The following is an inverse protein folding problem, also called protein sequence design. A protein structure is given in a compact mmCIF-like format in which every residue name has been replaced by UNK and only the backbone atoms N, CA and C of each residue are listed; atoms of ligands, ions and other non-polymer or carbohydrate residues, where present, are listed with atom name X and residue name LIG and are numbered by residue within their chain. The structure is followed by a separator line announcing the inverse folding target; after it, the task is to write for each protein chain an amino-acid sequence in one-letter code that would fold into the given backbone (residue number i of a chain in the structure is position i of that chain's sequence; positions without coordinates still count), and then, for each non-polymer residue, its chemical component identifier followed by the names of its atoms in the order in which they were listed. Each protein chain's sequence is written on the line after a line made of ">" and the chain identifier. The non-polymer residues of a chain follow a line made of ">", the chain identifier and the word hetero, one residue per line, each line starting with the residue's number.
data_IF_512090212843
#
_entry.id   IF_512090212843
#
_cell.length_a   1.000
_cell.length_b   1.000
_cell.length_c   1.000
_cell.angle_alpha   90.00
_cell.angle_beta   90.00
_cell.angle_gamma   90.00
#
_symmetry.space_group_name_H-M   'P 1'
#
loop_
_entity.id
_entity.type
_entity.pdbx_description
1 polymer ?
#
# COMPACT_ATOMS: atom_id res chain seq x y z
N UNK A 1 27.00 3.22 -4.71
CA UNK A 1 27.15 3.16 -3.29
C UNK A 1 25.87 3.93 -2.40
N UNK A 2 25.48 3.74 -1.16
CA UNK A 2 24.80 4.73 -0.31
C UNK A 2 26.47 5.47 0.87
N UNK A 3 26.06 6.41 0.03
CA UNK A 3 27.58 7.35 0.74
C UNK A 3 27.21 7.38 2.46
N UNK A 4 25.97 7.64 2.85
CA UNK A 4 25.75 7.76 4.19
C UNK A 4 26.14 7.01 4.63
N UNK A 5 25.39 5.57 4.63
CA UNK A 5 25.71 4.29 4.88
C UNK A 5 27.40 4.11 5.11
N UNK A 6 27.99 4.49 4.23
CA UNK A 6 29.27 4.26 3.79
C UNK A 6 30.40 5.38 4.84
N UNK A 7 29.60 6.19 5.29
CA UNK A 7 30.51 7.28 6.09
C UNK A 7 30.19 6.78 7.47
N UNK A 8 28.79 6.56 7.87
CA UNK A 8 28.38 6.16 8.99
C UNK A 8 28.94 4.63 9.54
N UNK A 9 29.11 4.07 8.49
CA UNK A 9 30.01 2.34 8.78
C UNK A 9 31.64 3.16 9.29
N UNK A 10 32.17 3.97 8.31
CA UNK A 10 33.51 3.71 8.64
C UNK A 10 33.85 4.39 9.65
N UNK A 11 32.87 5.97 10.34
CA UNK A 11 33.40 6.28 11.75
C UNK A 11 32.93 5.87 12.74
N UNK A 12 32.23 4.43 12.08
CA UNK A 12 31.61 3.94 13.80
C UNK A 12 33.06 2.68 13.92
N UNK A 13 33.80 2.08 12.74
CA UNK A 13 34.64 1.40 12.75
C UNK A 13 35.89 2.08 13.80
N UNK A 14 36.18 3.61 13.35
CA UNK A 14 37.23 4.33 13.56
C UNK A 14 36.48 4.30 15.30
N UNK A 15 35.43 4.55 15.83
CA UNK A 15 35.06 4.86 16.95
C UNK A 15 35.13 3.58 17.74
N UNK A 16 35.00 2.28 17.53
CA UNK A 16 35.34 1.34 17.92
C UNK A 16 36.74 0.80 18.07
N UNK A 17 37.63 0.97 16.95
CA UNK A 17 38.78 1.09 17.42
C UNK A 17 40.00 2.14 18.27
N UNK A 18 39.08 3.06 18.50
CA UNK A 18 39.44 3.82 19.72
C UNK A 18 38.76 3.36 21.22
N UNK A 19 38.35 2.09 21.15
CA UNK A 19 37.61 1.49 22.22
C UNK A 19 36.18 2.61 22.26
N UNK A 20 35.53 2.89 21.71
CA UNK A 20 33.90 3.13 21.57
C UNK A 20 33.16 2.10 21.25
N UNK A 21 33.16 0.60 21.41
CA UNK A 21 32.47 -0.86 21.31
C UNK A 21 31.09 -0.45 20.62
N UNK A 22 29.87 0.03 21.11
CA UNK A 22 28.68 0.62 21.07
C UNK A 22 28.53 1.77 20.70
N UNK A 23 29.07 2.70 19.83
CA UNK A 23 29.00 4.40 19.86
C UNK A 23 28.46 4.17 18.18
N UNK A 24 27.45 4.48 17.96
CA UNK A 24 26.83 4.63 16.33
C UNK A 24 27.42 6.29 16.47
N UNK A 25 28.40 6.63 14.91
CA UNK A 25 28.18 7.42 14.18
C UNK A 25 27.54 8.56 13.94
N UNK A 26 26.17 8.47 13.83
CA UNK A 26 24.88 9.10 14.07
C UNK A 26 25.14 10.24 12.62
N UNK A 27 25.76 9.78 11.11
CA UNK A 27 25.99 10.68 10.10
C UNK A 27 24.72 11.11 10.16
N UNK A 28 24.52 12.52 9.22
CA UNK A 28 23.28 12.68 8.87
C UNK A 28 24.24 13.69 7.61
N UNK A 29 22.68 14.08 7.10
CA UNK A 29 23.35 15.26 6.18
C UNK A 29 23.23 16.33 6.84
N UNK A 30 23.91 17.21 5.96
CA UNK A 30 24.37 18.67 6.94
C UNK A 30 22.42 19.63 7.06
N UNK A 31 22.20 20.28 7.98
CA UNK A 31 21.08 21.40 7.83
C UNK A 31 21.70 22.69 6.94
N UNK A 32 22.61 22.81 6.61
CA UNK A 32 23.52 24.30 6.81
C UNK A 32 24.35 23.35 5.38
N UNK A 33 24.47 24.49 4.24
CA UNK A 33 26.16 23.87 3.84
C UNK A 33 26.95 24.87 4.28
N UNK A 34 27.06 25.58 5.32
CA UNK A 34 28.36 26.23 6.05
C UNK A 34 28.68 24.76 7.39
N UNK A 35 28.22 24.03 7.05
CA UNK A 35 28.74 22.10 8.00
C UNK A 35 29.18 21.56 6.96
N UNK A 36 29.23 21.40 5.96
CA UNK A 36 29.49 20.91 4.75
C UNK A 36 28.09 19.99 4.01
N UNK A 37 28.35 18.28 3.86
CA UNK A 37 27.75 18.25 3.41
C UNK A 37 26.85 16.96 4.09
N UNK A 38 27.91 16.64 5.17
CA UNK A 38 27.35 15.50 6.08
C UNK A 38 27.72 16.21 7.63
N UNK A 39 27.52 15.81 8.69
CA UNK A 39 27.93 15.86 9.80
C UNK A 39 27.63 14.32 10.80
N UNK A 40 28.89 13.99 11.65
CA UNK A 40 28.50 12.99 12.48
C UNK A 40 28.59 13.80 14.06
N UNK A 41 27.41 13.34 14.38
CA UNK A 41 27.22 13.61 15.68
C UNK A 41 27.32 12.31 16.93
N UNK A 42 27.95 11.54 16.49
CA UNK A 42 27.61 10.27 17.32
C UNK A 42 29.27 10.25 18.36
N UNK A 43 29.93 11.33 17.68
CA UNK A 43 30.82 11.28 18.88
C UNK A 43 31.05 11.84 20.50
N UNK A 44 30.01 12.62 20.81
CA UNK A 44 29.54 13.29 21.83
C UNK A 44 29.06 12.32 22.60
N UNK A 45 28.42 11.12 22.33
CA UNK A 45 27.77 10.04 22.91
C UNK A 45 28.60 9.28 23.10
N UNK A 46 29.54 8.79 22.62
CA UNK A 46 30.72 7.98 22.30
C UNK A 46 31.53 8.50 23.45
N UNK A 47 31.98 9.78 23.53
CA UNK A 47 32.83 10.49 24.90
C UNK A 47 31.58 10.02 26.14
N UNK A 48 31.02 10.44 26.48
CA UNK A 48 30.12 10.76 27.19
C UNK A 48 29.96 9.05 28.01
N UNK A 49 29.40 7.87 26.89
CA UNK A 49 29.79 6.42 27.73
C UNK A 49 31.39 6.05 28.10
N UNK A 50 32.32 6.26 27.21
CA UNK A 50 33.69 6.50 28.51
C UNK A 50 34.67 7.56 28.61
N UNK A 51 33.54 8.68 29.53
CA UNK A 51 33.87 9.80 30.67
C UNK A 51 35.11 10.01 29.86
N UNK A 52 35.69 10.32 28.12
CA UNK A 52 36.68 11.17 28.16
C UNK A 52 36.26 12.49 27.44
N UNK A 53 37.54 13.60 27.09
CA UNK A 53 36.93 15.14 26.17
C UNK A 53 36.44 14.42 24.83
N UNK A 54 35.12 14.80 24.50
CA UNK A 54 34.28 14.95 23.22
C UNK A 54 35.48 15.39 21.72
N UNK A 55 36.16 16.20 22.46
CA UNK A 55 36.89 17.65 21.41
C UNK A 55 38.41 16.34 21.05
N UNK A 56 38.84 15.96 22.20
CA UNK A 56 40.05 14.95 22.20
C UNK A 56 39.78 13.71 21.50
N UNK A 57 38.23 13.04 21.66
CA UNK A 57 38.05 11.70 21.12
C UNK A 57 37.93 11.73 19.50
N UNK A 58 37.23 13.23 19.22
CA UNK A 58 36.76 13.72 17.72
C UNK A 58 38.23 13.50 17.11
N UNK A 59 39.26 14.45 17.76
CA UNK A 59 40.59 14.81 16.76
C UNK A 59 40.95 13.54 16.93
N UNK A 60 41.43 12.25 17.99
CA UNK A 60 41.71 11.19 17.28
C UNK A 60 40.92 10.04 16.51
N UNK A 61 40.10 10.34 16.21
CA UNK A 61 38.97 9.79 15.49
C UNK A 61 39.37 10.65 13.89
N UNK A 62 39.64 11.37 13.95
CA UNK A 62 39.94 12.17 12.43
C UNK A 62 41.88 11.81 12.40
N UNK A 63 42.30 11.66 13.40
CA UNK A 63 43.65 10.94 13.08
C UNK A 63 44.07 9.75 12.17
N UNK A 64 42.79 8.61 12.62
CA UNK A 64 42.64 7.63 12.41
C UNK A 64 42.10 7.69 10.67
N UNK A 65 41.28 8.26 10.59
CA UNK A 65 40.65 8.69 9.35
C UNK A 65 41.28 9.09 8.00
N UNK A 66 42.55 9.70 8.59
CA UNK A 66 43.79 10.26 7.90
C UNK A 66 44.24 9.48 7.60
N UNK A 67 44.57 8.72 8.22
CA UNK A 67 45.60 6.79 7.61
C UNK A 67 44.72 5.80 7.05
N UNK A 68 43.49 6.51 7.44
CA UNK A 68 42.59 5.51 6.92
C UNK A 68 42.52 5.16 4.88
N UNK A 69 42.38 4.42 4.00
CA UNK A 69 41.96 4.08 2.60
C UNK A 69 41.54 4.64 2.14
N UNK A 70 40.52 4.34 2.89
CA UNK A 70 39.12 4.14 2.75
C UNK A 70 38.48 5.04 2.57
N UNK A 71 38.99 6.27 3.77
CA UNK A 71 38.50 8.03 3.49
C UNK A 71 39.09 9.29 2.84
N UNK A 72 40.28 8.28 2.73
CA UNK A 72 41.43 9.34 2.20
C UNK A 72 41.25 10.04 0.66
N UNK A 73 41.01 10.91 0.70
CA UNK A 73 40.27 11.99 -0.42
C UNK A 73 38.93 11.73 -0.62
N UNK A 74 37.86 11.18 0.25
CA UNK A 74 36.39 11.23 -0.05
C UNK A 74 36.17 12.70 0.38
N UNK A 75 36.28 13.29 1.97
CA UNK A 75 36.19 14.48 2.06
C UNK A 75 36.94 14.83 2.72
N UNK A 76 37.12 16.25 3.07
CA UNK A 76 37.72 17.21 4.35
C UNK A 76 36.46 17.24 5.20
N UNK A 77 37.18 17.09 6.61
CA UNK A 77 36.90 16.50 8.02
C UNK A 77 37.22 17.90 8.83
N UNK A 78 36.49 18.66 9.57
CA UNK A 78 36.45 19.60 10.48
C UNK A 78 35.89 19.63 11.72
N UNK A 79 36.42 19.32 12.95
CA UNK A 79 35.61 19.67 14.27
C UNK A 79 35.23 20.79 14.83
N UNK A 80 33.58 20.49 14.58
CA UNK A 80 32.94 21.90 14.97
C UNK A 80 32.30 21.38 16.48
N UNK A 81 32.78 22.62 17.12
CA UNK A 81 32.14 23.28 18.77
C UNK A 81 32.39 21.94 19.31
N UNK A 82 31.90 21.64 20.30
CA UNK A 82 32.44 20.62 21.32
C UNK A 82 32.84 18.67 20.75
N UNK A 83 33.01 18.48 19.68
CA UNK A 83 33.11 17.22 19.23
C UNK A 83 32.13 17.14 18.01
N UNK A 84 31.33 17.74 17.45
CA UNK A 84 31.07 17.35 15.92
C UNK A 84 31.70 17.31 14.78
N UNK A 85 31.56 16.46 13.48
CA UNK A 85 32.95 16.46 12.39
C UNK A 85 31.74 16.30 11.32
N UNK A 86 32.21 17.77 11.17
CA UNK A 86 31.62 18.41 9.75
C UNK A 86 32.55 17.65 8.48
N UNK A 87 31.32 17.03 7.56
CA UNK A 87 31.92 16.55 6.65
C UNK A 87 31.74 17.14 4.91
N UNK A 88 32.67 17.54 4.32
CA UNK A 88 32.76 18.29 3.12
C UNK A 88 33.18 17.26 1.75
N UNK A 89 32.78 16.76 1.42
CA UNK A 89 32.97 16.16 -0.13
C UNK A 89 34.00 16.84 -0.66
N UNK A 90 35.01 16.01 -1.43
CA UNK A 90 35.49 16.84 -2.76
C UNK A 90 35.41 16.75 -3.67
N UNK A 91 35.79 17.73 -4.28
CA UNK A 91 35.21 17.78 -5.58
C UNK A 91 35.37 16.53 -6.93
N UNK A 92 36.81 16.42 -6.26
CA UNK A 92 37.50 14.97 -7.23
C UNK A 92 36.73 13.17 -7.11
N UNK A 93 36.32 13.16 -5.39
CA UNK A 93 35.36 12.11 -5.67
C UNK A 93 34.31 12.59 -5.76
N UNK A 94 33.26 13.70 -5.98
CA UNK A 94 31.96 13.58 -6.69
C UNK A 94 31.94 13.49 -7.89
N UNK A 95 33.25 14.09 -8.52
CA UNK A 95 33.46 14.06 -9.99
C UNK A 95 33.22 12.51 -10.64
N UNK A 96 34.04 11.99 -9.64
CA UNK A 96 34.59 10.33 -10.14
C UNK A 96 33.33 9.62 -9.85
N UNK A 97 32.61 9.44 -8.72
CA UNK A 97 30.75 9.06 -8.89
C UNK A 97 30.26 9.32 -9.46
N UNK A 98 30.69 10.53 -9.98
CA UNK A 98 29.33 11.05 -11.33
C UNK A 98 29.48 10.18 -12.07
N UNK A 99 30.71 10.52 -12.97
CA UNK A 99 31.29 9.89 -13.97
C UNK A 99 30.94 8.14 -13.94
N UNK A 100 31.09 7.76 -13.20
CA UNK A 100 30.53 6.39 -12.59
C UNK A 100 28.95 5.79 -12.81
N UNK A 101 28.58 6.36 -12.14
CA UNK A 101 27.04 6.52 -11.79
C UNK A 101 26.44 6.87 -13.40
N UNK A 102 26.66 7.62 -14.27
CA UNK A 102 26.26 8.31 -15.64
C UNK A 102 26.75 6.81 -17.09
N UNK A 103 27.19 6.18 -15.90
CA UNK A 103 27.91 4.73 -16.96
C UNK A 103 26.74 3.56 -16.34
N UNK A 104 26.37 3.80 -15.42
CA UNK A 104 24.81 2.30 -14.59
C UNK A 104 23.66 3.17 -15.11
N UNK A 105 23.09 2.28 -15.47
CA UNK A 105 21.73 2.17 -15.81
C UNK A 105 20.74 2.51 -14.92
N UNK A 106 21.81 1.99 -13.66
CA UNK A 106 20.74 1.95 -12.09
C UNK A 106 21.11 3.15 -11.53
N UNK A 107 22.19 4.43 -12.00
CA UNK A 107 22.48 5.20 -11.20
C UNK A 107 23.38 5.14 -10.14
N UNK A 108 24.31 3.57 -10.20
CA UNK A 108 24.85 3.52 -9.03
C UNK A 108 24.02 2.72 -7.43
N UNK A 109 22.66 2.87 -7.67
CA UNK A 109 21.92 2.20 -6.78
C UNK A 109 21.59 0.29 -6.83
N UNK A 110 22.77 0.10 -5.78
CA UNK A 110 23.04 -1.23 -5.47
C UNK A 110 21.49 -2.14 -5.41
N UNK A 111 21.14 -3.45 -5.94
CA UNK A 111 20.25 -4.26 -5.66
C UNK A 111 20.05 -4.88 -3.83
N UNK A 112 19.41 -4.51 -3.23
CA UNK A 112 19.46 -5.23 -1.61
C UNK A 112 19.17 -6.61 -1.67
N UNK A 113 19.07 -6.92 -1.03
CA UNK A 113 18.90 -8.59 -0.67
C UNK A 113 17.45 -8.89 -1.30
N UNK A 114 16.99 -9.61 -2.16
CA UNK A 114 16.07 -10.02 -2.88
C UNK A 114 14.93 -10.55 -1.32
N UNK A 115 13.76 -10.33 -1.59
CA UNK A 115 12.59 -10.42 -0.53
C UNK A 115 11.57 -10.29 -1.45
N UNK A 116 10.30 -11.64 -1.33
CA UNK A 116 9.19 -11.65 -2.03
C UNK A 116 8.28 -10.79 -0.71
N UNK A 117 7.97 -9.27 -1.51
CA UNK A 117 7.03 -8.06 -0.77
C UNK A 117 5.66 -8.55 -1.66
N UNK A 118 4.66 -8.52 -0.71
CA UNK A 118 2.98 -7.99 -1.03
C UNK A 118 2.64 -7.10 -1.36
N UNK A 119 2.43 -6.47 -1.97
CA UNK A 119 1.70 -5.13 -1.90
C UNK A 119 0.32 -5.12 -2.10
N UNK A 120 -0.96 -5.09 -1.14
CA UNK A 120 -1.92 -4.94 -1.28
C UNK A 120 -2.30 -3.27 -1.28
N UNK A 121 -3.47 -3.28 -2.64
CA UNK A 121 -3.37 -1.58 -2.82
C UNK A 121 -4.77 -1.76 -4.33
N UNK A 122 -5.19 -0.57 -4.42
CA UNK A 122 -6.23 -0.25 -5.14
C UNK A 122 -7.52 -0.37 -4.62
N UNK A 123 -7.58 -1.81 -4.58
CA UNK A 123 -8.63 -2.85 -4.24
C UNK A 123 -10.03 -2.35 -4.03
N UNK A 124 -10.27 -1.51 -5.60
CA UNK A 124 -12.37 -1.29 -6.02
C UNK A 124 -13.09 -2.48 -5.36
N UNK A 125 -14.37 -1.59 -5.45
CA UNK A 125 -15.21 -2.50 -4.99
C UNK A 125 -16.04 -2.48 -6.45
N UNK A 126 -16.06 -3.65 -7.01
CA UNK A 126 -16.71 -3.98 -8.57
C UNK A 126 -17.62 -3.37 -8.69
N UNK A 127 -18.67 -3.52 -7.80
CA UNK A 127 -20.43 -3.21 -8.07
C UNK A 127 -20.34 -1.97 -8.40
N UNK A 128 -19.07 -0.80 -8.07
CA UNK A 128 -19.45 0.40 -8.34
C UNK A 128 -18.09 1.01 -8.94
N UNK A 129 -18.62 2.21 -9.89
CA UNK A 129 -16.77 2.99 -10.50
C UNK A 129 -16.38 3.14 -9.40
N UNK A 130 -14.59 3.43 -10.03
CA UNK A 130 -13.70 3.82 -8.95
C UNK A 130 -13.98 5.11 -8.67
N UNK A 131 -14.01 5.69 -7.59
CA UNK A 131 -14.02 6.82 -7.00
C UNK A 131 -12.84 7.32 -6.70
N UNK A 132 -12.35 8.58 -6.40
CA UNK A 132 -11.22 9.61 -5.79
C UNK A 132 -10.71 8.63 -4.31
N UNK A 133 -10.86 8.19 -3.83
CA UNK A 133 -11.21 7.25 -2.71
C UNK A 133 -10.23 6.56 -2.84
N UNK A 134 -9.90 5.70 -3.97
CA UNK A 134 -8.97 4.79 -4.11
C UNK A 134 -7.45 5.10 -4.45
N UNK A 135 -8.03 6.39 -5.10
CA UNK A 135 -6.30 6.89 -6.01
C UNK A 135 -5.42 6.72 -4.65
N UNK A 136 -5.51 7.60 -3.01
CA UNK A 136 -4.23 7.11 -2.51
C UNK A 136 -3.59 5.66 -2.70
N UNK A 137 -4.52 4.70 -2.14
CA UNK A 137 -4.13 3.84 -2.17
C UNK A 137 -3.27 2.72 -3.79
N UNK A 138 -4.09 3.52 -4.60
CA UNK A 138 -3.37 3.24 -6.21
C UNK A 138 -2.01 3.60 -6.41
N UNK A 139 -1.69 5.17 -5.95
CA UNK A 139 -0.56 5.89 -6.41
C UNK A 139 0.33 5.56 -5.64
N UNK A 140 -0.35 5.42 -4.18
CA UNK A 140 1.44 5.17 -3.27
C UNK A 140 1.61 3.74 -2.95
N UNK A 141 0.55 2.90 -3.11
CA UNK A 141 0.76 1.32 -3.55
C UNK A 141 2.16 1.21 -4.69
N UNK A 142 1.61 1.81 -5.99
CA UNK A 142 2.05 1.79 -7.28
C UNK A 142 3.59 2.05 -6.97
N UNK A 143 4.01 3.33 -6.37
CA UNK A 143 5.04 3.84 -6.16
C UNK A 143 6.23 3.22 -5.53
N UNK A 144 5.72 2.07 -4.43
CA UNK A 144 6.22 1.71 -3.81
C UNK A 144 6.74 -0.06 -4.47
N UNK A 145 5.68 -0.39 -5.52
CA UNK A 145 5.47 -1.64 -6.07
C UNK A 145 7.04 -1.17 -7.12
N UNK A 146 6.91 0.27 -7.79
CA UNK A 146 8.12 0.01 -8.70
C UNK A 146 9.11 0.80 -7.87
N UNK A 147 9.71 1.22 -6.61
CA UNK A 147 10.50 1.58 -6.07
C UNK A 147 11.53 -0.47 -5.35
N UNK A 148 10.34 -0.99 -5.00
CA UNK A 148 10.83 -2.15 -4.52
C UNK A 148 11.25 -2.88 -5.25
N UNK A 149 10.60 -2.95 -6.57
CA UNK A 149 11.11 -3.57 -8.06
C UNK A 149 12.50 -3.08 -8.57
N UNK A 150 12.73 -1.97 -8.30
CA UNK A 150 13.78 -1.36 -9.30
C UNK A 150 15.18 -1.57 -7.50
N UNK A 151 14.72 -1.84 -6.58
CA UNK A 151 15.77 -2.40 -5.32
C UNK A 151 16.04 -3.92 -5.30
N UNK A 152 15.31 -4.70 -6.29
CA UNK A 152 15.62 -5.53 -6.83
C UNK A 152 14.82 -7.08 -5.74
N UNK A 153 13.91 -6.58 -5.47
CA UNK A 153 12.66 -7.38 -4.49
C UNK A 153 11.59 -8.19 -5.51
N UNK A 154 11.51 -9.70 -5.23
CA UNK A 154 10.08 -10.03 -5.95
C UNK A 154 8.85 -9.40 -5.33
N UNK A 155 8.09 -8.61 -6.40
CA UNK A 155 6.86 -8.03 -5.74
C UNK A 155 5.79 -8.60 -6.27
N UNK A 156 4.92 -9.33 -5.50
CA UNK A 156 4.15 -9.80 -5.92
C UNK A 156 2.76 -8.36 -5.33
N UNK A 157 1.78 -7.72 -6.68
CA UNK A 157 1.12 -7.09 -6.73
C UNK A 157 -0.40 -7.86 -6.31
N UNK A 158 -1.64 -6.98 -5.61
CA UNK A 158 -2.18 -8.06 -4.98
C UNK A 158 -3.61 -6.96 -5.16
N UNK A 159 -4.28 -6.71 -6.09
CA UNK A 159 -5.75 -5.82 -6.20
C UNK A 159 -6.71 -7.06 -5.67
N UNK A 160 -6.76 -6.63 -4.39
CA UNK A 160 -7.94 -7.24 -3.45
C UNK A 160 -9.27 -6.91 -3.76
N UNK A 161 -10.02 -6.76 -4.77
CA UNK A 161 -11.18 -6.07 -5.13
C UNK A 161 -12.18 -6.70 -4.89
N UNK A 162 -13.53 -5.95 -4.14
CA UNK A 162 -14.62 -6.23 -3.82
C UNK A 162 -15.60 -6.79 -4.67
N UNK A 163 -15.43 -8.39 -5.28
CA UNK A 163 -16.28 -8.80 -6.51
C UNK A 163 -17.26 -9.54 -5.43
N UNK A 164 -17.54 -9.45 -4.35
CA UNK A 164 -18.73 -10.39 -3.92
C UNK A 164 -19.63 -9.54 -2.88
N UNK A 165 -20.74 -10.32 -2.54
CA UNK A 165 -21.37 -9.37 -1.91
C UNK A 165 -23.24 -9.25 -1.99
N UNK A 166 -23.85 -8.59 -1.05
CA UNK A 166 -25.20 -8.55 -1.38
C UNK A 166 -25.78 -7.96 -2.31
N UNK A 167 -24.95 -6.22 -2.56
CA UNK A 167 -24.72 -5.53 -3.75
C UNK A 167 -24.93 -6.03 -5.17
N UNK A 168 -24.55 -7.25 -5.13
CA UNK A 168 -24.42 -7.89 -6.59
C UNK A 168 -25.83 -8.47 -6.97
N UNK A 169 -26.72 -9.00 -6.07
CA UNK A 169 -28.17 -8.99 -6.08
C UNK A 169 -28.78 -8.29 -7.14
N UNK A 170 -28.64 -7.52 -7.02
CA UNK A 170 -29.38 -6.17 -7.73
C UNK A 170 -29.18 -5.76 -9.13
N UNK A 171 -27.70 -5.88 -9.03
CA UNK A 171 -27.18 -5.84 -10.15
C UNK A 171 -27.17 -7.21 -11.28
N UNK A 172 -27.23 -7.90 -10.97
CA UNK A 172 -27.27 -9.66 -11.59
C UNK A 172 -28.83 -9.49 -12.17
N UNK A 173 -30.09 -8.75 -10.99
CA UNK A 173 -30.98 -9.15 -11.37
C UNK A 173 -31.81 -8.25 -12.02
N UNK A 174 -30.80 -7.25 -12.52
CA UNK A 174 -31.22 -6.00 -13.85
C UNK A 174 -30.22 -6.41 -14.77
N UNK A 175 -29.31 -7.39 -14.70
CA UNK A 175 -28.57 -7.86 -16.08
C UNK A 175 -29.75 -9.28 -16.51
N UNK A 176 -30.40 -9.94 -15.76
CA UNK A 176 -31.46 -10.68 -16.15
C UNK A 176 -32.73 -10.09 -16.91
N UNK A 177 -33.20 -9.00 -15.83
CA UNK A 177 -34.21 -8.46 -16.59
C UNK A 177 -33.94 -7.73 -18.08
N UNK A 178 -32.87 -7.01 -18.53
CA UNK A 178 -32.22 -6.64 -19.75
C UNK A 178 -32.08 -8.00 -21.04
N UNK A 179 -31.74 -8.74 -20.81
CA UNK A 179 -31.50 -10.18 -21.17
C UNK A 179 -32.62 -10.31 -21.76
N UNK A 180 -34.17 -10.09 -21.03
CA UNK A 180 -35.22 -10.79 -21.08
C UNK A 180 -36.17 -9.64 -21.58
N UNK A 181 -35.62 -8.74 -21.95
CA UNK A 181 -36.64 -7.58 -22.86
C UNK A 181 -35.59 -7.84 -24.10
N UNK A 182 -34.77 -8.07 -24.14
CA UNK A 182 -34.13 -8.04 -25.91
C UNK A 182 -32.88 -6.70 -25.33
N UNK A 183 -32.71 -5.98 -24.09
CA UNK A 183 -31.81 -5.08 -24.42
C UNK A 183 -30.32 -5.63 -24.79
N UNK A 184 -29.32 -4.71 -25.13
CA UNK A 184 -28.21 -4.82 -25.27
C UNK A 184 -27.50 -4.63 -24.03
N UNK A 185 -27.21 -5.70 -23.15
CA UNK A 185 -25.90 -5.45 -22.05
C UNK A 185 -25.23 -4.88 -22.16
N UNK A 186 -24.05 -5.06 -23.43
CA UNK A 186 -22.65 -4.40 -23.84
C UNK A 186 -23.11 -2.90 -23.61
N UNK A 187 -24.48 -2.26 -24.17
CA UNK A 187 -24.59 -1.53 -24.43
C UNK A 187 -24.57 -0.65 -22.62
N UNK A 188 -25.80 -1.15 -21.95
CA UNK A 188 -25.69 -0.36 -20.65
C UNK A 188 -24.79 -0.51 -19.90
N UNK A 189 -23.76 -1.58 -19.80
CA UNK A 189 -22.42 -2.09 -19.02
C UNK A 189 -21.56 -0.71 -19.26
N UNK A 190 -21.61 -0.10 -20.41
CA UNK A 190 -20.59 0.66 -20.40
C UNK A 190 -20.53 2.06 -19.68
N UNK A 191 -21.45 2.16 -18.79
CA UNK A 191 -21.43 3.29 -17.85
C UNK A 191 -22.05 2.65 -16.83
N UNK A 192 -21.37 2.30 -15.81
CA UNK A 192 -21.47 1.48 -14.84
C UNK A 192 -22.22 2.07 -13.44
N UNK A 193 -22.02 3.26 -13.37
CA UNK A 193 -22.32 4.40 -12.27
C UNK A 193 -23.82 4.28 -13.22
N UNK A 194 -24.34 4.69 -14.13
CA UNK A 194 -25.74 4.57 -14.50
C UNK A 194 -26.77 3.48 -14.23
N UNK A 195 -25.95 2.28 -14.96
CA UNK A 195 -26.27 1.11 -14.81
C UNK A 195 -26.73 0.45 -13.09
N UNK A 196 -25.61 0.85 -12.27
CA UNK A 196 -25.79 1.30 -10.89
C UNK A 196 -26.93 1.77 -10.25
N UNK A 197 -27.41 2.97 -10.78
CA UNK A 197 -28.34 3.74 -10.12
C UNK A 197 -29.49 3.42 -10.44
N UNK A 198 -29.67 2.80 -11.97
CA UNK A 198 -30.95 1.83 -12.50
C UNK A 198 -31.21 1.05 -11.52
N UNK A 199 -30.43 0.08 -11.09
CA UNK A 199 -30.82 -1.07 -10.27
C UNK A 199 -30.51 -0.69 -8.73
N UNK A 200 -30.13 0.11 -8.45
CA UNK A 200 -30.58 0.98 -6.75
C UNK A 200 -31.98 1.15 -7.05
N UNK A 201 -32.53 2.17 -8.26
CA UNK A 201 -33.96 2.81 -7.99
C UNK A 201 -34.40 1.58 -7.99
N UNK A 202 -34.77 0.74 -8.92
CA UNK A 202 -35.09 -0.41 -9.03
C UNK A 202 -35.54 -1.31 -7.36
N UNK A 203 -34.65 -1.51 -7.28
CA UNK A 203 -35.38 -2.21 -5.51
C UNK A 203 -35.60 -1.59 -4.60
N UNK A 204 -35.40 0.06 -4.49
CA UNK A 204 -36.11 0.62 -4.01
C UNK A 204 -37.72 1.30 -4.21
N UNK A 205 -37.81 1.10 -5.10
CA UNK A 205 -38.99 1.33 -5.93
C UNK A 205 -40.27 0.16 -6.04
N UNK A 206 -39.34 -0.87 -6.89
CA UNK A 206 -40.04 -2.21 -7.20
C UNK A 206 -40.05 -3.56 -6.34
N UNK A 207 -40.92 -3.77 -5.33
CA UNK A 207 -41.06 -4.71 -4.67
C UNK A 207 -40.94 -6.05 -5.10
N UNK A 208 -41.33 -6.51 -6.06
CA UNK A 208 -41.23 -7.59 -7.22
C UNK A 208 -39.52 -7.59 -7.87
N UNK A 209 -38.90 -6.39 -7.80
CA UNK A 209 -37.44 -6.38 -8.17
C UNK A 209 -36.64 -7.02 -7.16
N UNK A 210 -36.93 -5.75 -6.21
CA UNK A 210 -36.25 -6.13 -4.76
C UNK A 210 -35.85 -7.89 -4.58
N UNK A 211 -37.64 -8.39 -4.22
CA UNK A 211 -37.47 -10.03 -3.86
C UNK A 211 -36.61 -10.74 -5.06
N UNK A 212 -36.87 -10.14 -7.01
CA UNK A 212 -35.77 -11.10 -7.29
C UNK A 212 -34.21 -10.59 -7.25
N UNK A 213 -34.12 -9.62 -6.66
CA UNK A 213 -32.41 -8.88 -6.15
C UNK A 213 -32.00 -10.38 -5.02
N UNK A 214 -32.79 -10.15 -3.70
CA UNK A 214 -32.65 -10.97 -2.92
C UNK A 214 -32.06 -12.42 -2.98
N UNK A 215 -33.23 -12.97 -4.08
CA UNK A 215 -33.01 -14.14 -5.07
C UNK A 215 -31.93 -14.59 -5.72
N UNK A 216 -31.27 -13.44 -6.09
CA UNK A 216 -30.34 -13.57 -6.78
C UNK A 216 -29.04 -13.60 -5.75
N UNK A 217 -28.99 -12.86 -4.65
CA UNK A 217 -27.77 -13.11 -3.47
C UNK A 217 -27.93 -15.05 -3.57
N UNK A 218 -28.60 -15.72 -3.02
CA UNK A 218 -28.97 -16.97 -2.78
C UNK A 218 -28.55 -17.80 -3.73
N UNK A 219 -28.54 -17.33 -4.77
CA UNK A 219 -28.40 -18.39 -6.12
C UNK A 219 -26.78 -17.87 -6.17
N UNK A 220 -26.48 -16.73 -6.33
CA UNK A 220 -25.01 -16.68 -6.60
C UNK A 220 -24.04 -17.99 -5.56
N UNK A 221 -24.52 -17.46 -4.50
CA UNK A 221 -24.25 -18.57 -3.20
C UNK A 221 -24.34 -19.70 -3.37
N UNK A 222 -25.11 -19.94 -3.80
CA UNK A 222 -25.46 -21.56 -3.94
C UNK A 222 -24.45 -22.36 -5.14
N UNK A 223 -24.05 -21.28 -5.87
CA UNK A 223 -23.41 -21.32 -7.26
C UNK A 223 -24.15 -21.59 -8.63
N UNK A 224 -25.22 -21.11 -8.76
CA UNK A 224 -26.08 -21.25 -9.98
C UNK A 224 -25.72 -21.03 -11.10
N UNK A 225 -25.23 -21.87 -11.92
CA UNK A 225 -24.65 -21.95 -13.29
C UNK A 225 -25.06 -20.41 -13.95
N UNK A 226 -26.30 -20.16 -14.44
CA UNK A 226 -26.72 -19.28 -14.55
C UNK A 226 -26.57 -17.39 -14.03
N UNK A 227 -26.57 -17.67 -12.46
CA UNK A 227 -26.08 -16.03 -11.82
C UNK A 227 -24.39 -16.22 -11.68
N UNK A 228 -24.10 -17.56 -11.91
CA UNK A 228 -22.42 -16.97 -11.83
C UNK A 228 -22.00 -16.41 -13.52
N UNK A 229 -22.39 -16.80 -14.49
CA UNK A 229 -22.24 -16.66 -15.93
C UNK A 229 -23.16 -14.95 -15.93
N UNK A 230 -23.47 -14.18 -15.36
CA UNK A 230 -24.21 -12.97 -15.47
C UNK A 230 -23.08 -11.81 -14.29
N UNK A 231 -22.34 -12.92 -13.29
CA UNK A 231 -21.30 -12.61 -12.02
C UNK A 231 -19.82 -11.96 -12.91
N UNK A 232 -19.84 -13.15 -13.75
CA UNK A 232 -18.14 -13.43 -14.59
C UNK A 232 -18.45 -12.29 -15.57
N UNK A 233 -19.44 -11.76 -16.12
CA UNK A 233 -19.57 -10.76 -17.26
C UNK A 233 -19.82 -9.69 -16.30
N UNK A 234 -20.11 -9.04 -15.72
CA UNK A 234 -20.12 -8.31 -15.09
C UNK A 234 -19.08 -7.94 -14.27
N UNK A 235 -18.03 -8.72 -13.94
CA UNK A 235 -17.07 -8.85 -13.18
C UNK A 235 -16.06 -8.35 -14.56
N UNK A 236 -16.46 -8.81 -15.41
CA UNK A 236 -15.23 -8.87 -16.12
C UNK A 236 -15.28 -7.42 -16.90
N UNK A 237 -16.54 -6.88 -17.37
CA UNK A 237 -16.50 -5.23 -17.80
C UNK A 237 -16.14 -4.54 -16.55
N UNK A 238 -16.33 -4.77 -15.43
CA UNK A 238 -16.09 -4.00 -14.59
C UNK A 238 -14.53 -3.75 -13.96
N UNK A 239 -13.69 -4.78 -14.31
CA UNK A 239 -12.11 -4.62 -14.28
C UNK A 239 -12.01 -3.98 -15.61
N UNK A 240 -12.53 -4.17 -16.63
CA UNK A 240 -12.17 -3.18 -17.70
C UNK A 240 -12.12 -1.96 -17.56
N UNK A 241 -12.86 -1.69 -17.27
CA UNK A 241 -13.22 -0.34 -16.76
C UNK A 241 -11.83 0.51 -15.99
N UNK A 242 -12.00 -0.41 -14.73
CA UNK A 242 -10.42 -0.53 -13.30
C UNK A 242 -9.60 0.15 -14.66
N UNK A 243 -9.41 -0.87 -15.19
CA UNK A 243 -7.78 -1.38 -16.51
C UNK A 243 -7.63 0.23 -16.83
N UNK A 244 -8.64 0.59 -17.49
CA UNK A 244 -8.71 2.12 -18.32
C UNK A 244 -8.09 3.25 -17.35
N UNK A 245 -8.72 2.95 -16.24
CA UNK A 245 -8.10 3.86 -14.93
C UNK A 245 -7.08 4.04 -14.49
N UNK A 246 -6.22 2.78 -14.64
CA UNK A 246 -5.20 2.56 -14.23
C UNK A 246 -4.35 2.79 -15.47
N UNK A 247 -4.44 2.47 -17.05
CA UNK A 247 -3.73 2.95 -17.82
C UNK A 247 -3.67 4.65 -18.26
N UNK A 248 -4.91 4.95 -17.63
CA UNK A 248 -4.76 6.52 -18.05
C UNK A 248 -3.64 7.19 -16.46
N UNK A 249 -3.32 6.50 -15.74
CA UNK A 249 -2.45 6.91 -14.60
C UNK A 249 -1.29 6.58 -14.64
N UNK A 250 -1.37 5.80 -15.64
CA UNK A 250 0.73 4.67 -15.36
C UNK A 250 0.45 3.89 -14.27
N UNK A 251 -0.66 2.93 -13.97
CA UNK A 251 -0.72 2.11 -13.06
C UNK A 251 -0.29 0.90 -12.61
N UNK A 252 0.76 0.11 -12.35
CA UNK A 252 1.48 -0.86 -13.68
C UNK A 252 0.59 -2.40 -12.55
N UNK A 253 -0.41 -2.14 -12.11
CA UNK A 253 -1.55 -3.26 -12.05
C UNK A 253 -1.93 -3.89 -13.32
N UNK A 254 -1.98 -4.76 -13.54
CA UNK A 254 -3.16 -5.74 -14.59
C UNK A 254 -4.32 -6.74 -14.00
N UNK A 255 -5.26 -7.41 -15.35
CA UNK A 255 -6.15 -8.11 -14.73
C UNK A 255 -5.42 -9.55 -13.66
N UNK A 256 -4.20 -9.62 -13.98
CA UNK A 256 -3.19 -10.80 -13.51
C UNK A 256 -3.51 -10.54 -11.88
N UNK A 257 -3.13 -9.37 -11.49
CA UNK A 257 -3.12 -9.01 -10.10
C UNK A 257 -3.81 -9.16 -9.60
N UNK A 258 -5.14 -9.36 -9.85
CA UNK A 258 -6.39 -9.57 -9.57
C UNK A 258 -6.82 -11.20 -8.17
N UNK A 259 -6.58 -10.36 -6.84
CA UNK A 259 -6.57 -11.49 -6.17
C UNK A 259 -8.21 -11.21 -5.52
N UNK A 260 -9.16 -11.01 -5.97
CA UNK A 260 -10.63 -10.99 -4.99
C UNK A 260 -11.12 -11.41 -4.25
N UNK A 261 -12.12 -10.83 -3.25
CA UNK A 261 -12.23 -11.01 -2.25
C UNK A 261 -13.21 -12.79 -2.41
N UNK A 262 -13.83 -13.06 -3.53
CA UNK A 262 -14.49 -14.12 -4.19
C UNK A 262 -13.55 -14.97 -4.01
N UNK A 263 -11.95 -14.98 -4.85
CA UNK A 263 -11.10 -16.03 -4.32
C UNK A 263 -10.74 -17.33 -3.11
N UNK A 264 -11.32 -16.27 -2.16
CA UNK A 264 -11.33 -17.28 -1.02
C UNK A 264 -12.60 -17.66 -0.44
N UNK A 265 -13.77 -17.47 -1.03
CA UNK A 265 -14.95 -18.45 -0.50
C UNK A 265 -15.20 -19.50 -0.03
N UNK A 266 -14.06 -20.87 -1.17
CA UNK A 266 -14.39 -22.29 -0.51
C UNK A 266 -13.24 -22.19 0.69
N UNK A 267 -12.11 -21.46 0.64
CA UNK A 267 -11.54 -21.55 2.31
C UNK A 267 -12.21 -21.36 3.26
N UNK A 268 -13.06 -20.46 3.05
CA UNK A 268 -13.80 -19.78 4.55
C UNK A 268 -13.78 -20.47 5.65
N UNK A 269 -14.75 -21.65 5.22
CA UNK A 269 -15.08 -22.70 6.30
C UNK A 269 -14.33 -23.24 6.82
N UNK A 270 -12.96 -23.55 6.27
CA UNK A 270 -11.89 -24.45 6.72
C UNK A 270 -10.80 -23.32 7.41
N UNK A 271 -10.80 -21.96 7.14
CA UNK A 271 -10.15 -20.86 7.80
C UNK A 271 -11.16 -21.01 9.35
N UNK A 272 -12.30 -20.60 9.52
CA UNK A 272 -12.75 -20.84 10.55
C UNK A 272 -12.75 -22.00 11.21
N UNK A 273 -12.73 -22.93 11.08
CA UNK A 273 -12.44 -24.51 11.64
C UNK A 273 -11.29 -24.66 12.22
N UNK A 274 -9.84 -23.94 11.35
CA UNK A 274 -8.83 -24.01 12.01
C UNK A 274 -8.68 -22.61 13.21
N UNK A 275 -9.35 -21.64 13.32
CA UNK A 275 -9.24 -20.63 14.39
C UNK A 275 -9.87 -21.56 15.74
N UNK A 276 -10.80 -22.68 15.41
CA UNK A 276 -11.72 -23.06 16.35
C UNK A 276 -10.50 -24.62 16.91
N UNK A 277 -10.23 -25.15 15.91
CA UNK A 277 -9.20 -26.14 16.16
C UNK A 277 -7.69 -25.25 17.52
N UNK A 278 -7.54 -24.42 17.20
CA UNK A 278 -6.45 -23.67 18.12
C UNK A 278 -7.51 -22.97 19.15
N UNK A 279 -8.56 -22.92 19.62
CA UNK A 279 -9.16 -22.63 20.41
C UNK A 279 -9.46 -20.79 21.02
N UNK A 280 -9.22 -20.22 19.58
CA UNK A 280 -9.23 -19.01 19.58
C UNK A 280 -10.94 -18.54 19.62
N UNK A 281 -11.86 -19.35 19.37
CA UNK A 281 -13.38 -18.85 18.82
C UNK A 281 -14.04 -19.06 19.80
N UNK A 282 -14.97 -18.18 20.18
CA UNK A 282 -15.81 -18.27 21.22
C UNK A 282 -17.13 -17.96 20.62
N UNK A 283 -18.06 -18.23 21.25
CA UNK A 283 -19.86 -17.82 21.09
C UNK A 283 -20.67 -16.51 21.84
N UNK A 284 -20.04 -15.44 20.75
CA UNK A 284 -20.85 -14.30 21.42
C UNK A 284 -21.95 -13.52 20.69
N UNK A 285 -23.22 -13.53 21.05
CA UNK A 285 -24.41 -13.23 20.50
C UNK A 285 -25.00 -14.33 19.57
N UNK A 286 -24.72 -15.41 19.52
CA UNK A 286 -24.50 -16.20 18.22
C UNK A 286 -24.08 -16.04 17.40
N UNK A 287 -22.91 -15.60 17.29
CA UNK A 287 -21.71 -15.28 16.29
C UNK A 287 -20.24 -15.86 16.59
N UNK A 288 -19.82 -16.39 15.96
CA UNK A 288 -18.49 -16.97 16.04
C UNK A 288 -17.33 -15.50 16.02
N UNK A 289 -17.03 -15.33 17.46
CA UNK A 289 -15.88 -14.02 17.46
C UNK A 289 -14.60 -14.83 18.50
N UNK A 290 -13.48 -14.21 17.42
CA UNK A 290 -12.15 -13.92 18.05
C UNK A 290 -12.12 -12.91 19.38
N UNK A 291 -11.43 -13.26 20.69
CA UNK A 291 -11.05 -12.02 21.44
C UNK A 291 -9.83 -12.14 21.49
N UNK A 292 -8.95 -10.99 21.47
CA UNK A 292 -7.39 -10.89 21.75
C UNK A 292 -7.41 -9.63 23.00
N UNK A 293 -6.60 -9.90 23.74
CA UNK A 293 -6.38 -9.07 25.03
C UNK A 293 -6.06 -7.35 24.67
N UNK A 294 -5.19 -7.44 23.62
CA UNK A 294 -4.38 -6.03 23.42
C UNK A 294 -5.48 -5.08 22.55
N UNK A 295 -7.02 -5.54 22.21
CA UNK A 295 -8.09 -4.74 21.80
C UNK A 295 -9.22 -5.01 22.71
N UNK A 296 -8.90 -3.34 23.53
CA UNK A 296 -10.52 -3.47 24.60
C UNK A 296 -10.95 -1.88 23.99
N UNK A 297 -12.45 -2.34 24.15
CA UNK A 297 -13.26 -0.88 24.22
C UNK A 297 -13.31 0.00 25.30
N UNK A 298 -13.77 1.38 25.12
CA UNK A 298 -13.71 2.02 26.45
C UNK A 298 -14.45 1.56 27.58
N UNK A 299 -14.83 0.52 27.68
CA UNK A 299 -15.23 0.27 28.90
C UNK A 299 -14.43 -0.95 29.27
N UNK A 300 -13.27 -0.99 28.84
CA UNK A 300 -12.33 -2.06 29.31
C UNK A 300 -12.39 -3.58 28.86
N UNK A 301 -13.67 -3.67 27.88
CA UNK A 301 -13.79 -5.02 27.71
C UNK A 301 -13.00 -5.11 26.49
N UNK A 302 -12.83 -6.22 26.39
CA UNK A 302 -12.15 -7.22 24.87
C UNK A 302 -13.30 -6.51 23.51
N UNK A 303 -12.51 -6.32 22.66
CA UNK A 303 -13.13 -5.75 21.15
C UNK A 303 -13.50 -7.23 20.07
N UNK A 304 -14.37 -7.77 20.33
CA UNK A 304 -14.93 -8.96 19.46
C UNK A 304 -14.39 -8.99 17.64
N UNK A 305 -13.69 -9.57 17.13
CA UNK A 305 -13.20 -9.64 15.83
C UNK A 305 -14.44 -10.93 15.37
N UNK A 306 -15.31 -10.60 15.10
CA UNK A 306 -16.45 -11.46 14.67
C UNK A 306 -16.07 -12.34 12.88
N UNK A 307 -15.81 -13.29 13.18
CA UNK A 307 -15.02 -14.14 12.05
C UNK A 307 -16.84 -15.01 11.27
N UNK A 308 -17.49 -15.06 12.42
CA UNK A 308 -18.68 -15.72 11.30
C UNK A 308 -19.84 -15.17 12.00
N UNK A 309 -20.50 -14.64 11.56
CA UNK A 309 -21.75 -14.02 11.90
C UNK A 309 -23.47 -14.90 12.25
N UNK A 310 -23.96 -14.52 13.20
CA UNK A 310 -25.33 -15.56 13.53
C UNK A 310 -26.01 -17.01 12.72
N UNK A 311 -26.02 -15.61 11.25
CA UNK A 311 -26.41 -16.31 10.15
C UNK A 311 -26.29 -17.15 9.19
N UNK A 312 -24.53 -17.81 9.73
CA UNK A 312 -23.72 -18.82 9.08
C UNK A 312 -22.82 -17.79 8.40
N UNK A 313 -23.23 -16.90 7.97
CA UNK A 313 -22.35 -15.57 6.71
C UNK A 313 -21.01 -15.09 7.62
N UNK A 314 -19.77 -15.26 6.13
CA UNK A 314 -18.53 -14.41 6.68
C UNK A 314 -18.68 -13.54 6.50
N UNK A 315 -18.03 -12.16 7.30
CA UNK A 315 -17.87 -10.70 7.73
C UNK A 315 -16.48 -10.69 6.53
N UNK A 316 -16.38 -9.41 6.82
CA UNK A 316 -14.96 -8.84 5.93
C UNK A 316 -13.63 -9.84 6.27
N UNK A 317 -13.60 -9.78 7.54
CA UNK A 317 -12.52 -10.63 8.75
C UNK A 317 -12.29 -11.98 8.14
N UNK A 318 -13.12 -12.78 8.26
CA UNK A 318 -13.22 -14.36 7.34
C UNK A 318 -12.35 -14.55 5.99
N UNK A 319 -12.45 -13.33 5.46
CA UNK A 319 -12.11 -13.28 3.72
C UNK A 319 -10.54 -12.64 4.15
N UNK A 320 -10.35 -12.02 5.01
CA UNK A 320 -9.03 -11.12 5.26
C UNK A 320 -8.12 -12.31 6.23
N UNK A 321 -8.69 -12.99 6.78
CA UNK A 321 -7.69 -14.38 7.52
C UNK A 321 -7.42 -14.96 6.39
N UNK A 322 -8.18 -15.79 5.73
CA UNK A 322 -7.96 -16.63 4.36
C UNK A 322 -7.02 -15.70 3.58
N UNK A 323 -7.52 -14.46 3.21
CA UNK A 323 -6.01 -14.04 2.28
C UNK A 323 -4.95 -13.66 3.36
N UNK A 324 -4.53 -13.82 4.55
CA UNK A 324 -3.47 -13.78 5.46
C UNK A 324 -2.87 -15.20 5.38
N UNK A 325 -3.83 -16.08 5.44
CA UNK A 325 -3.16 -17.75 5.59
C UNK A 325 -2.50 -18.06 3.96
N UNK A 326 -3.48 -17.63 2.79
CA UNK A 326 -2.66 -17.47 1.69
C UNK A 326 -1.78 -17.03 1.30
N UNK A 327 -1.21 -15.98 1.61
CA UNK A 327 -0.22 -14.93 1.13
C UNK A 327 0.66 -15.37 2.48
N UNK A 328 0.44 -15.53 3.67
CA UNK A 328 1.35 -16.35 4.10
C UNK A 328 2.36 -18.25 4.11
N UNK A 329 1.11 -19.02 4.06
CA UNK A 329 1.56 -20.46 3.29
C UNK A 329 1.92 -20.82 1.93
N UNK A 330 1.30 -20.11 1.55
CA UNK A 330 0.99 -20.39 -0.18
C UNK A 330 1.90 -19.76 -1.03
N UNK A 331 2.06 -18.40 -1.23
CA UNK A 331 2.39 -17.22 -1.80
C UNK A 331 4.21 -17.16 -0.87
N UNK A 332 4.14 -17.59 0.61
CA UNK A 332 5.30 -17.76 1.48
C UNK A 332 5.77 -16.27 1.30
N UNK A 333 5.16 -14.77 1.31
CA UNK A 333 5.73 -13.44 1.22
C UNK A 333 6.70 -13.47 2.99
N UNK A 334 7.62 -12.89 2.42
CA UNK A 334 8.77 -12.50 3.84
C UNK A 334 8.22 -11.05 4.06
N UNK A 335 7.14 -10.13 3.46
CA UNK A 335 6.59 -9.02 3.66
C UNK A 335 5.19 -8.91 3.07
N UNK A 336 4.04 -8.10 3.71
CA UNK A 336 2.34 -7.75 3.11
C UNK A 336 2.49 -6.51 3.40
N UNK A 337 2.07 -5.61 2.85
CA UNK A 337 1.99 -4.11 2.70
C UNK A 337 0.73 -3.71 2.24
N UNK A 338 -0.12 -3.91 3.23
CA UNK A 338 -1.30 -2.75 3.33
C UNK A 338 -1.50 -1.47 3.12
N UNK A 339 -1.85 -1.34 1.67
CA UNK A 339 -1.65 0.14 1.61
C UNK A 339 -3.72 0.70 1.79
N UNK A 340 -3.85 0.71 3.17
CA UNK A 340 -5.35 0.99 3.18
C UNK A 340 -5.61 1.90 4.12
N UNK A 341 -6.98 3.16 3.95
CA UNK A 341 -7.47 3.89 4.62
C UNK A 341 -7.14 3.76 6.28
N UNK A 342 -6.72 4.75 6.49
CA UNK A 342 -6.25 4.60 8.24
C UNK A 342 -7.40 4.45 9.21
N UNK A 343 -8.87 4.45 8.61
CA UNK A 343 -9.98 4.01 9.38
C UNK A 343 -10.10 2.82 10.05
N UNK A 344 -9.71 1.97 8.62
CA UNK A 344 -9.08 0.54 9.32
C UNK A 344 -8.40 0.26 9.89
N UNK A 345 -7.26 0.53 10.41
CA UNK A 345 -6.34 0.58 11.43
C UNK A 345 -6.71 -0.89 12.35
N UNK A 346 -7.44 -0.59 13.00
CA UNK A 346 -8.48 -1.42 13.91
C UNK A 346 -8.62 -2.56 13.71
N UNK A 347 -9.07 -2.94 12.37
CA UNK A 347 -9.68 -4.27 11.50
C UNK A 347 -8.32 -4.60 11.60
N UNK A 348 -7.72 -4.08 10.72
CA UNK A 348 -6.61 -4.44 10.13
C UNK A 348 -5.37 -5.11 11.61
N UNK A 349 -5.31 -4.59 12.62
CA UNK A 349 -4.49 -4.81 13.62
C UNK A 349 -5.49 -5.90 14.43
N UNK A 350 -6.48 -6.14 14.68
CA UNK A 350 -7.07 -7.20 14.91
C UNK A 350 -6.94 -8.80 13.79
N UNK A 351 -6.86 -8.46 12.92
CA UNK A 351 -6.39 -9.24 11.46
C UNK A 351 -5.16 -10.09 11.99
N UNK A 352 -4.07 -8.87 11.61
CA UNK A 352 -2.99 -9.57 12.34
C UNK A 352 -2.24 -10.39 13.37
N UNK A 353 -2.94 -9.98 14.36
CA UNK A 353 -2.68 -10.70 16.04
C UNK A 353 -3.62 -12.29 15.58
N UNK A 354 -4.72 -11.93 14.86
CA UNK A 354 -5.19 -13.21 15.15
C UNK A 354 -4.81 -14.36 14.34
N UNK A 355 -4.15 -13.51 13.15
CA UNK A 355 -3.89 -14.55 12.37
C UNK A 355 -2.01 -15.08 12.70
N UNK A 356 -1.47 -14.38 13.28
CA UNK A 356 -0.60 -15.01 14.09
C UNK A 356 -0.86 -15.87 15.44
N UNK A 357 -1.95 -15.88 16.29
CA UNK A 357 -1.97 -16.58 17.41
C UNK A 357 -2.70 -18.05 16.29
N UNK A 358 -3.39 -17.89 15.47
CA UNK A 358 -3.86 -18.76 14.48
C UNK A 358 -2.89 -19.55 14.11
N UNK A 359 -1.42 -18.94 13.31
CA UNK A 359 -0.26 -19.33 12.85
C UNK A 359 -0.43 -19.50 11.34
N UNK A 360 -1.36 -18.22 10.62
CA UNK A 360 -1.34 -18.33 9.54
C UNK A 360 -0.04 -17.63 8.93
N UNK A 361 0.67 -16.32 9.87
CA UNK A 361 1.24 -15.60 10.11
C UNK A 361 2.67 -16.02 10.34
N UNK A 362 3.76 -16.60 9.85
CA UNK A 362 5.25 -16.94 10.89
C UNK A 362 5.67 -15.74 11.62
N UNK A 363 6.44 -16.00 12.76
CA UNK A 363 7.84 -15.30 13.22
C UNK A 363 8.44 -14.02 12.29
N UNK A 364 9.13 -14.84 11.40
CA UNK A 364 9.92 -14.28 10.52
C UNK A 364 9.10 -14.01 9.11
N UNK A 365 7.71 -13.61 9.19
CA UNK A 365 6.93 -12.99 8.20
C UNK A 365 6.66 -11.48 8.51
N UNK A 366 6.57 -10.10 7.94
CA UNK A 366 5.99 -8.92 8.43
C UNK A 366 4.95 -8.26 7.58
N UNK A 367 4.14 -8.14 8.33
CA UNK A 367 2.50 -7.83 7.85
C UNK A 367 2.39 -6.59 8.69
N UNK A 368 2.33 -5.67 7.12
CA UNK A 368 2.39 -3.73 7.48
C UNK A 368 1.38 -3.09 7.26
N UNK A 369 0.36 -2.69 8.21
CA UNK A 369 -0.94 -1.26 7.48
C UNK A 369 0.11 -0.35 7.32
N UNK A 370 0.06 0.25 5.80
CA UNK A 370 0.67 1.06 5.66
C UNK A 370 -0.65 2.04 5.40
N UNK A 371 -0.97 2.78 6.99
CA UNK A 371 -1.95 3.72 6.58
C UNK A 371 -1.76 5.34 5.50
N UNK A 372 -3.24 5.65 5.00
CA UNK A 372 -3.50 6.66 4.57
C UNK A 372 -4.46 7.58 4.85
N UNK A 373 -4.65 9.21 5.04
CA UNK A 373 -5.38 9.79 5.61
C UNK A 373 -6.32 9.97 4.48
N UNK A 374 -7.75 10.78 4.87
CA UNK A 374 -9.07 10.89 3.79
C UNK A 374 -8.38 12.06 2.88
N UNK A 375 -8.81 12.11 1.75
CA UNK A 375 -8.83 13.02 0.81
C UNK A 375 -10.08 14.33 0.65
N UNK A 376 -9.56 15.60 1.20
CA UNK A 376 -10.25 16.43 1.55
C UNK A 376 -10.04 17.91 0.60
N UNK A 377 -11.79 18.29 0.77
CA UNK A 377 -12.13 19.92 -0.35
C UNK A 377 -11.31 20.82 0.88
N UNK A 378 -11.22 22.13 0.04
CA UNK A 378 -10.64 23.84 0.79
C UNK A 378 -11.19 23.75 2.02
N UNK A 379 -12.17 23.49 2.12
CA UNK A 379 -12.60 23.60 3.62
C UNK A 379 -12.88 22.22 5.04
N UNK A 380 -11.67 21.05 4.23
CA UNK A 380 -10.99 20.66 5.28
C UNK A 380 -11.76 18.89 5.53
N UNK A 381 -12.98 19.21 4.60
CA UNK A 381 -14.64 17.91 4.84
C UNK A 381 -13.72 17.28 3.68
N UNK A 382 -14.58 15.64 3.95
CA UNK A 382 -14.30 14.47 2.50
C UNK A 382 -14.81 15.09 1.07
N UNK A 383 -13.98 15.15 0.45
CA UNK A 383 -14.00 15.43 -1.15
C UNK A 383 -15.16 14.57 -1.82
N UNK A 384 -16.31 15.23 -2.14
CA UNK A 384 -17.20 15.07 -2.53
C UNK A 384 -18.13 15.96 -4.09
N UNK A 385 -18.56 15.45 -5.37
CA UNK A 385 -19.27 16.45 -5.69
C UNK A 385 -20.49 17.36 -5.15
N UNK A 386 -20.70 18.61 -5.71
CA UNK A 386 -21.69 19.57 -5.60
C UNK A 386 -22.89 18.89 -4.97
N UNK A 387 -23.30 17.48 -5.84
CA UNK A 387 -24.38 17.09 -5.09
C UNK A 387 -24.02 16.22 -3.68
N UNK A 388 -22.87 16.02 -3.47
CA UNK A 388 -22.89 15.64 -1.73
C UNK A 388 -22.36 13.77 -2.29
N UNK A 389 -22.15 13.65 -4.12
CA UNK A 389 -21.86 12.11 -4.38
C UNK A 389 -20.25 12.02 -4.20
N UNK A 390 -19.73 10.34 -4.05
CA UNK A 390 -18.71 10.31 -4.58
C UNK A 390 -18.03 10.70 -5.97
N UNK A 391 -16.80 11.40 -6.03
CA UNK A 391 -16.27 11.90 -6.91
C UNK A 391 -15.33 10.49 -8.17
N UNK A 392 -15.96 10.51 -9.24
CA UNK A 392 -15.31 9.44 -10.30
C UNK A 392 -14.02 9.91 -10.74
N UNK A 393 -13.15 9.27 -10.63
CA UNK A 393 -12.06 8.98 -10.87
C UNK A 393 -11.35 9.24 -12.15
N UNK A 394 -12.34 8.93 -13.23
CA UNK A 394 -12.09 9.19 -14.35
C UNK A 394 -12.66 10.35 -14.56
N UNK A 395 -13.48 11.39 -13.90
CA UNK A 395 -13.70 12.63 -14.28
C UNK A 395 -12.70 13.45 -13.81
N UNK A 396 -11.62 13.19 -12.47
CA UNK A 396 -11.04 13.65 -11.78
C UNK A 396 -9.64 13.79 -13.41
N UNK A 397 -9.22 12.59 -13.49
CA UNK A 397 -8.04 12.40 -14.38
C UNK A 397 -8.55 13.33 -15.78
N UNK A 398 -9.47 13.60 -16.38
CA UNK A 398 -9.95 14.18 -17.43
C UNK A 398 -9.98 15.13 -17.44
N UNK A 399 -10.66 16.19 -16.03
CA UNK A 399 -10.62 17.62 -15.73
C UNK A 399 -8.57 17.97 -15.47
N UNK A 400 -8.24 16.72 -14.94
CA UNK A 400 -6.60 17.52 -14.91
C UNK A 400 -5.79 17.61 -16.10
N UNK A 401 -6.32 16.62 -17.37
CA UNK A 401 -5.75 16.35 -18.39
C UNK A 401 -6.08 18.01 -19.11
N UNK A 402 -7.30 18.10 -19.13
CA UNK A 402 -7.90 19.62 -19.69
C UNK A 402 -7.17 20.46 -19.41
N UNK A 403 -6.87 20.56 -18.07
CA UNK A 403 -6.17 22.08 -17.19
C UNK A 403 -4.65 21.82 -17.55
N UNK A 404 -4.06 20.74 -17.39
CA UNK A 404 -3.07 20.85 -17.68
C UNK A 404 -2.25 21.29 -19.40
N UNK A 405 -2.92 20.42 -20.60
CA UNK A 405 -2.91 21.25 -21.65
C UNK A 405 -3.42 22.70 -22.31
N UNK A 406 -4.19 23.01 -21.44
CA UNK A 406 -4.48 24.43 -21.36
C UNK A 406 -3.52 25.46 -20.95
N UNK A 407 -2.72 24.71 -19.61
CA UNK A 407 -1.93 25.62 -18.88
C UNK A 407 -0.29 25.67 -19.92
N UNK A 408 0.13 24.44 -21.08
CA UNK A 408 1.03 24.04 -21.51
C UNK A 408 0.71 24.71 -22.61
N UNK A 409 -0.75 25.02 -23.60
CA UNK A 409 -1.05 25.78 -23.99
C UNK A 409 -0.75 27.31 -24.33
N UNK A 410 -1.46 27.71 -22.95
CA UNK A 410 -0.72 29.12 -22.88
C UNK A 410 1.05 29.31 -22.07
N UNK A 411 1.53 28.52 -21.90
CA UNK A 411 3.06 28.70 -21.96
C UNK A 411 3.96 28.26 -22.67
N UNK A 412 3.11 27.57 -23.98
CA UNK A 412 4.50 27.01 -25.23
C UNK A 412 3.27 27.37 -26.38
N UNK A 413 3.03 28.41 -26.61
CA UNK A 413 2.28 28.45 -27.76
C UNK A 413 2.88 27.47 -29.14
N UNK A 414 3.97 27.66 -29.42
CA UNK A 414 4.91 27.26 -30.68
C UNK A 414 5.06 25.61 -30.58
N UNK A 415 4.52 24.97 -29.99
CA UNK A 415 4.73 23.58 -29.57
C UNK A 415 3.50 22.92 -30.23
N UNK A 416 3.65 21.84 -31.00
CA UNK A 416 2.75 21.06 -32.14
C UNK A 416 1.71 20.96 -30.90
N UNK A 417 0.40 20.38 -31.56
CA UNK A 417 -0.61 19.83 -30.82
C UNK A 417 -0.21 18.08 -30.24
N UNK A 418 0.39 17.55 -31.33
CA UNK A 418 1.29 16.07 -30.47
C UNK A 418 2.43 16.59 -29.12
N UNK A 419 2.76 17.36 -29.50
CA UNK A 419 4.21 17.46 -28.45
C UNK A 419 3.02 18.06 -27.04
N UNK A 420 2.03 18.69 -27.01
CA UNK A 420 1.49 19.46 -26.01
C UNK A 420 0.64 18.56 -25.52
N UNK A 421 0.36 17.53 -26.31
CA UNK A 421 -0.49 16.50 -25.75
C UNK A 421 0.26 15.36 -24.83
N UNK A 422 1.50 15.27 -25.42
CA UNK A 422 2.71 14.53 -24.81
C UNK A 422 3.35 14.95 -23.35
N UNK A 423 3.34 16.40 -23.15
CA UNK A 423 4.18 16.74 -22.06
C UNK A 423 2.54 16.85 -20.89
#
# INVERSE_FOLDING_TARGET
>A
MNLKKYLDKEFENGLRSLGALDAPAVVKQASKASFGHYQANGVMGAAKKRKSNPRELAQSLLDLIEESKELTGVAEYEIAGPGFINITLTPAFIQTELDRNAQDSRLGIPLETARKILIDYSSPNLAKEMHIGHLRSTAIGDANVRILEFLGHEVVRANHVGDWGAQFGSLLAYMDKLEQTGEALATELKDLEVFYQKASELFKTDEIFADRARQFVVRLQSGDANCIDLWERFIKESIRHCQAIYDLLDISLTAEDVRAESAYNDVLASTIEKLEAKGLVEISDGAKCVFMDEFTGKDDKPLPAIVQKSDGGYPYMATDLAAAEYRGHTLRVDEALYFVDGRQSLHLSQLYAIARAAGFIQENQVFNHIPFGTILNKEGKPFKTRDGGAVKLADVGDEAIERALKLVSDKNPDLTEEDRNHI
#
